data_IF_173477476538
#
_entry.id   IF_173477476538
#
_cell.length_a   1.000
_cell.length_b   1.000
_cell.length_c   1.000
_cell.angle_alpha   90.00
_cell.angle_beta   90.00
_cell.angle_gamma   90.00
#
_symmetry.space_group_name_H-M   'P 1'
#
loop_
_entity.id
_entity.type
_entity.pdbx_description
1 polymer ?
#
# COMPACT_ATOMS: atom_id res chain seq x y z
N UNK A 1 -5.95 -0.65 20.44
CA UNK A 1 -5.64 -1.71 19.54
C UNK A 1 -6.28 -2.46 18.29
N UNK A 2 -7.52 -2.56 18.60
CA UNK A 2 -8.36 -2.77 17.68
C UNK A 2 -8.40 -2.18 16.35
N UNK A 3 -8.53 -0.80 16.52
CA UNK A 3 -8.41 -0.11 15.39
C UNK A 3 -7.09 0.14 14.31
N UNK A 4 -5.65 -0.44 15.35
CA UNK A 4 -4.61 -0.64 14.61
C UNK A 4 -4.29 -1.77 13.61
N UNK A 5 -4.79 -3.19 14.17
CA UNK A 5 -5.26 -4.06 13.71
C UNK A 5 -6.22 -3.84 12.07
N UNK A 6 -7.47 -3.04 12.37
CA UNK A 6 -8.06 -3.20 11.26
C UNK A 6 -7.48 -2.12 10.00
N UNK A 7 -6.42 -1.38 10.54
CA UNK A 7 -6.25 -0.62 9.49
C UNK A 7 -4.74 -1.23 9.01
N UNK A 8 -4.10 -1.94 9.83
CA UNK A 8 -3.13 -2.95 9.19
C UNK A 8 -3.76 -3.88 8.31
N UNK A 9 -4.81 -4.59 8.39
CA UNK A 9 -5.72 -5.40 7.40
C UNK A 9 -6.15 -4.85 6.07
N UNK A 10 -7.22 -3.22 6.38
CA UNK A 10 -7.40 -2.53 5.03
C UNK A 10 -6.23 -2.65 4.64
N UNK A 11 -5.11 -1.30 4.78
CA UNK A 11 -3.27 -1.75 4.04
C UNK A 11 -3.11 -3.30 3.42
N UNK A 12 -3.04 -3.56 3.74
CA UNK A 12 -3.06 -5.40 3.49
C UNK A 12 -3.95 -5.48 2.27
N UNK A 13 -4.88 -6.04 2.31
CA UNK A 13 -6.16 -5.54 1.11
C UNK A 13 -5.73 -4.58 0.05
N UNK A 14 -5.38 -3.31 0.35
CA UNK A 14 -5.51 -1.92 -0.12
C UNK A 14 -3.83 -2.63 -1.24
N UNK A 15 -2.70 -2.49 -0.23
CA UNK A 15 -1.63 -3.26 -0.82
C UNK A 15 -1.99 -4.02 -1.99
N UNK A 16 -2.58 -5.45 -1.64
CA UNK A 16 -2.92 -6.66 -2.73
C UNK A 16 -3.73 -6.18 -3.67
N UNK A 17 -4.40 -5.43 -3.76
CA UNK A 17 -5.64 -4.28 -4.62
C UNK A 17 -4.08 -3.57 -6.03
N UNK A 18 -3.62 -3.07 -4.96
CA UNK A 18 -2.19 -2.46 -6.03
C UNK A 18 -1.02 -3.10 -6.56
N UNK A 19 -0.82 -4.02 -5.84
CA UNK A 19 -0.08 -4.98 -6.60
C UNK A 19 -0.79 -5.35 -7.72
N UNK A 20 -2.29 -6.08 -7.51
CA UNK A 20 -2.87 -6.98 -8.83
C UNK A 20 -2.44 -5.90 -10.01
N UNK A 21 -3.36 -4.58 -9.55
CA UNK A 21 -3.09 -3.57 -10.39
C UNK A 21 -2.18 -3.85 -11.30
N UNK A 22 -1.09 -3.38 -10.25
CA UNK A 22 0.21 -3.08 -10.84
C UNK A 22 0.77 -4.56 -12.34
N UNK A 23 0.66 -5.33 -11.78
CA UNK A 23 0.92 -6.33 -12.38
C UNK A 23 -0.02 -6.86 -13.72
N UNK A 24 -0.95 -6.02 -13.63
CA UNK A 24 -1.91 -6.02 -15.07
C UNK A 24 -1.87 -4.56 -16.30
N UNK A 25 -1.69 -3.83 -15.28
CA UNK A 25 -1.48 -1.90 -15.68
C UNK A 25 -0.21 -1.65 -16.54
N UNK A 26 1.11 -2.31 -15.71
CA UNK A 26 2.35 -2.16 -16.33
C UNK A 26 3.42 -3.04 -16.88
N UNK A 27 3.62 -2.74 -18.20
CA UNK A 27 4.37 -3.73 -18.79
C UNK A 27 5.94 -4.29 -18.25
N UNK A 28 6.07 -5.30 -18.16
CA UNK A 28 7.05 -5.59 -17.71
C UNK A 28 7.08 -5.94 -15.84
N UNK A 29 6.05 -5.71 -15.63
CA UNK A 29 5.73 -6.40 -13.76
C UNK A 29 5.36 -8.37 -14.23
N UNK A 30 5.91 -9.17 -13.93
CA UNK A 30 5.60 -10.05 -13.75
C UNK A 30 5.21 -10.63 -11.76
N UNK A 31 4.14 -11.63 -12.13
CA UNK A 31 3.90 -11.61 -10.46
C UNK A 31 3.45 -12.97 -10.24
N UNK A 32 3.74 -13.79 -9.57
CA UNK A 32 3.74 -15.32 -8.88
C UNK A 32 3.05 -14.88 -8.07
N UNK A 33 1.54 -16.00 -7.58
CA UNK A 33 0.49 -16.48 -6.89
C UNK A 33 1.84 -16.01 -5.41
N UNK A 34 3.18 -17.13 -5.61
CA UNK A 34 3.94 -16.84 -4.32
C UNK A 34 5.01 -15.59 -3.85
N UNK A 35 5.14 -14.75 -5.28
CA UNK A 35 5.42 -13.57 -5.12
C UNK A 35 4.76 -12.57 -4.35
N UNK A 36 3.48 -12.65 -4.92
CA UNK A 36 2.09 -11.98 -4.23
C UNK A 36 1.67 -11.84 -2.79
N UNK A 37 2.39 -13.07 -2.37
CA UNK A 37 2.19 -13.23 -0.67
C UNK A 37 3.58 -13.00 0.13
N UNK A 38 4.09 -13.10 -0.83
CA UNK A 38 5.63 -12.46 0.07
C UNK A 38 5.47 -10.82 0.17
N UNK A 39 5.28 -9.90 -1.46
CA UNK A 39 4.89 -8.53 -1.54
C UNK A 39 4.18 -7.97 -0.63
N UNK A 40 3.11 -9.19 -0.58
CA UNK A 40 1.90 -8.49 0.52
C UNK A 40 2.49 -8.47 1.81
N UNK A 41 2.92 -9.62 2.24
CA UNK A 41 3.98 -9.64 3.80
C UNK A 41 5.33 -8.28 4.09
N UNK A 42 5.96 -8.61 2.69
CA UNK A 42 6.75 -7.27 3.39
C UNK A 42 6.23 -6.14 3.46
N UNK A 43 5.08 -5.74 2.29
CA UNK A 43 4.78 -3.94 2.43
C UNK A 43 3.81 -4.02 3.62
N UNK A 44 3.53 -5.26 4.01
CA UNK A 44 2.76 -5.28 6.00
C UNK A 44 3.47 -4.93 6.72
N UNK A 45 4.52 -5.55 6.85
CA UNK A 45 5.86 -5.42 8.08
C UNK A 45 6.74 -3.92 7.84
N UNK A 46 6.87 -3.60 6.29
CA UNK A 46 7.76 -2.27 6.47
C UNK A 46 6.29 -1.18 6.94
N UNK A 47 4.78 -1.65 6.09
CA UNK A 47 4.17 -0.43 6.85
C UNK A 47 4.14 -0.25 8.65
N UNK A 48 3.96 -1.47 9.15
CA UNK A 48 3.70 -1.37 10.16
C UNK A 48 5.04 -0.80 11.37
N UNK A 49 6.09 -0.85 10.60
CA UNK A 49 7.75 -0.08 10.98
C UNK A 49 7.09 1.50 10.72
N UNK A 50 6.73 1.24 9.63
CA UNK A 50 6.54 3.02 8.97
C UNK A 50 5.35 3.87 9.46
N UNK A 51 3.97 3.02 9.85
CA UNK A 51 3.08 3.83 10.20
C UNK A 51 2.87 4.77 11.55
N UNK A 52 3.60 4.67 12.85
CA UNK A 52 4.00 5.13 13.82
C UNK A 52 4.63 6.36 13.20
N UNK A 53 5.86 6.26 12.71
CA UNK A 53 6.30 7.46 11.83
C UNK A 53 5.84 8.56 10.90
N UNK A 54 4.72 8.05 9.72
CA UNK A 54 4.14 8.25 9.19
C UNK A 54 2.76 9.42 10.33
N UNK A 55 2.52 9.07 11.17
CA UNK A 55 1.19 9.62 12.10
C UNK A 55 2.20 11.15 12.85
N UNK A 56 3.33 10.35 12.90
CA UNK A 56 4.24 11.69 14.11
C UNK A 56 4.88 12.90 12.70
N UNK A 57 5.07 12.34 11.49
CA UNK A 57 5.19 13.44 10.18
C UNK A 57 3.55 13.88 9.92
N UNK A 58 2.83 13.66 9.79
CA UNK A 58 1.61 13.54 9.12
C UNK A 58 1.11 15.12 10.20
N UNK A 59 1.19 15.12 11.46
CA UNK A 59 0.89 16.26 12.00
C UNK A 59 2.46 17.41 12.40
N UNK A 60 3.47 17.42 11.63
CA UNK A 60 3.92 18.03 11.80
C UNK A 60 4.89 18.79 10.29
N UNK A 61 4.57 17.85 9.34
CA UNK A 61 4.71 18.28 8.31
C UNK A 61 3.71 18.32 7.39
N UNK A 62 3.82 19.80 5.94
CA UNK A 62 2.71 19.61 5.05
C UNK A 62 2.56 18.24 4.11
N UNK A 63 1.61 18.65 3.11
CA UNK A 63 0.89 17.17 2.67
C UNK A 63 1.76 16.85 1.73
N UNK A 64 2.11 17.81 1.06
CA UNK A 64 3.46 16.97 0.01
C UNK A 64 4.16 15.67 0.48
N UNK A 65 4.97 16.02 1.53
CA UNK A 65 5.88 15.86 2.73
C UNK A 65 5.72 14.44 2.77
N UNK A 66 4.24 14.09 3.01
CA UNK A 66 4.06 13.22 3.14
C UNK A 66 3.33 12.02 1.93
N UNK A 67 3.49 12.46 1.03
CA UNK A 67 3.43 11.74 -0.14
C UNK A 67 4.97 11.28 -0.54
N UNK A 68 5.51 12.29 -0.88
CA UNK A 68 7.21 11.91 -0.97
C UNK A 68 7.61 10.19 -0.01
N UNK A 69 7.47 10.88 1.04
CA UNK A 69 7.94 9.87 1.80
C UNK A 69 6.96 8.36 1.43
N UNK A 70 5.77 8.39 1.42
CA UNK A 70 5.04 7.07 0.43
C UNK A 70 5.41 6.74 -0.53
N UNK A 71 5.85 7.65 -1.00
CA UNK A 71 6.17 7.14 -2.59
C UNK A 71 7.88 6.13 -2.21
N UNK A 72 8.25 6.80 -1.64
CA UNK A 72 9.74 6.43 -1.42
C UNK A 72 9.40 4.96 -0.57
N UNK A 73 8.74 5.08 0.65
CA UNK A 73 8.25 3.41 1.12
C UNK A 73 7.57 2.50 0.30
N UNK A 74 7.04 3.03 -0.44
CA UNK A 74 6.15 2.21 -1.74
C UNK A 74 7.25 1.48 -2.62
N UNK A 75 8.34 2.20 -2.88
CA UNK A 75 9.72 1.64 -3.78
C UNK A 75 10.31 0.91 -3.22
N UNK A 76 10.89 1.15 -1.89
CA UNK A 76 11.50 0.30 -0.68
C UNK A 76 10.85 -0.97 -0.91
N UNK A 77 9.35 -1.32 -0.64
CA UNK A 77 8.90 -2.11 -0.36
C UNK A 77 8.70 -2.64 -1.90
N UNK A 78 8.03 -2.17 -2.76
CA UNK A 78 8.39 -3.17 -4.09
C UNK A 78 9.88 -3.65 -4.46
N UNK A 79 10.65 -3.26 -3.84
CA UNK A 79 12.48 -3.56 -4.08
C UNK A 79 12.63 -4.50 -3.09
N UNK A 80 12.56 -4.47 -1.94
CA UNK A 80 12.26 -6.02 -1.28
C UNK A 80 11.21 -6.76 -1.16
N UNK A 81 10.21 -6.67 -2.07
CA UNK A 81 9.33 -7.96 -2.26
C UNK A 81 10.28 -8.29 -3.70
N UNK A 82 10.72 -7.59 -4.35
CA UNK A 82 11.39 -8.30 -5.53
C UNK A 82 12.54 -8.86 -5.57
N UNK A 83 13.39 -8.88 -4.01
CA UNK A 83 14.60 -9.39 -3.72
C UNK A 83 14.38 -10.50 -3.13
N UNK A 84 12.98 -10.09 -2.11
CA UNK A 84 13.31 -11.46 -1.05
C UNK A 84 11.97 -12.61 -1.62
N UNK A 85 11.54 -11.78 -2.55
CA UNK A 85 10.71 -13.10 -3.32
C UNK A 85 11.07 -13.57 -4.65
N UNK A 86 11.07 -14.83 -5.12
CA UNK A 86 11.46 -15.29 -6.33
C UNK A 86 10.06 -14.75 -7.52
N UNK A 87 8.92 -14.34 -7.40
CA UNK A 87 8.28 -14.23 -7.56
C UNK A 87 7.54 -13.06 -8.01
N UNK A 88 7.98 -11.65 -8.01
CA UNK A 88 8.11 -10.45 -8.09
C UNK A 88 8.78 -9.82 -9.24
N UNK A 89 9.14 -10.12 -10.34
CA UNK A 89 9.72 -9.28 -11.16
C UNK A 89 9.46 -7.43 -11.79
N UNK A 90 10.32 -7.14 -11.52
CA UNK A 90 9.92 -5.60 -12.35
C UNK A 90 10.96 -4.93 -13.28
N UNK A 91 11.04 -5.14 -14.36
CA UNK A 91 11.94 -5.01 -15.18
C UNK A 91 12.13 -3.48 -15.99
N UNK A 92 12.98 -2.84 -16.37
CA UNK A 92 13.46 -1.82 -16.57
C UNK A 92 12.75 -0.32 -15.59
N UNK A 93 13.42 0.87 -15.50
CA UNK A 93 13.74 1.90 -14.58
C UNK A 93 11.76 2.66 -15.15
N UNK A 94 11.20 2.67 -15.94
CA UNK A 94 10.07 3.53 -16.45
C UNK A 94 8.73 2.24 -15.51
N UNK A 95 9.22 1.07 -15.38
CA UNK A 95 7.69 0.21 -14.74
C UNK A 95 8.36 0.03 -13.44
N UNK A 96 9.86 0.56 -12.80
CA UNK A 96 9.31 0.63 -11.82
C UNK A 96 9.22 1.83 -10.77
N UNK A 97 9.00 3.28 -11.79
CA UNK A 97 8.36 4.18 -11.68
C UNK A 97 6.87 4.00 -11.54
N UNK A 98 6.27 3.35 -12.57
CA UNK A 98 5.30 3.00 -13.03
C UNK A 98 4.16 2.21 -12.01
N UNK A 99 5.11 1.41 -11.46
CA UNK A 99 4.40 0.37 -10.47
C UNK A 99 4.51 1.40 -9.11
N UNK A 100 5.59 2.11 -8.63
CA UNK A 100 5.53 2.31 -7.21
C UNK A 100 4.19 3.29 -7.07
N UNK A 101 4.40 4.79 -8.48
CA UNK A 101 3.28 5.14 -8.09
C UNK A 101 1.55 4.89 -8.08
N UNK A 102 1.86 3.49 -8.92
CA UNK A 102 0.33 2.99 -9.15
C UNK A 102 0.26 2.11 -7.65
N UNK A 103 1.16 1.67 -7.34
CA UNK A 103 0.76 1.01 -5.60
C UNK A 103 0.24 1.73 -4.90
N UNK A 104 1.71 3.31 -4.69
CA UNK A 104 1.29 4.65 -4.06
C UNK A 104 -0.27 4.38 -3.77
N UNK A 105 -1.18 5.38 -5.14
CA UNK A 105 -2.22 5.49 -5.64
C UNK A 105 -3.43 4.76 -5.19
N UNK A 106 -3.40 3.49 -5.41
CA UNK A 106 -3.99 2.68 -4.82
C UNK A 106 -4.18 2.53 -3.52
N UNK A 107 -3.25 2.55 -2.96
CA UNK A 107 -3.67 2.28 -1.39
C UNK A 107 -3.79 3.79 -1.02
N UNK A 108 -3.25 5.07 -1.37
CA UNK A 108 -3.53 5.92 -0.48
C UNK A 108 -5.11 6.75 -0.98
N UNK A 109 -5.60 5.92 -1.92
CA UNK A 109 -7.14 6.04 -2.33
C UNK A 109 -8.36 4.77 -1.60
N UNK A 110 -7.81 3.79 -1.24
CA UNK A 110 -8.09 2.96 -0.41
C UNK A 110 -8.40 3.84 1.39
N UNK A 111 -6.90 4.12 1.83
CA UNK A 111 -6.79 4.36 2.98
C UNK A 111 -7.82 5.96 3.32
N UNK A 112 -8.24 6.42 2.09
CA UNK A 112 -8.81 7.47 2.51
C UNK A 112 -10.55 7.26 1.69
N UNK A 113 -11.16 5.98 1.25
CA UNK A 113 -12.07 5.83 1.08
C UNK A 113 -13.03 4.70 2.10
N UNK A 114 -11.70 4.01 2.80
CA UNK A 114 -12.01 2.78 3.52
C UNK A 114 -13.46 3.14 4.76
N UNK A 115 -12.28 4.23 5.00
CA UNK A 115 -12.80 5.12 6.41
C UNK A 115 -14.09 5.73 6.48
N UNK A 116 -14.32 6.55 5.19
CA UNK A 116 -15.40 7.33 4.82
C UNK A 116 -16.98 6.29 4.42
N UNK A 117 -16.24 4.77 4.09
CA UNK A 117 -17.46 3.71 3.88
C UNK A 117 -17.86 3.08 5.13
N UNK A 118 -17.23 3.05 6.00
CA UNK A 118 -17.23 2.12 7.09
C UNK A 118 -18.14 3.12 8.32
N UNK A 119 -17.91 4.68 8.12
CA UNK A 119 -18.43 5.56 8.83
C UNK A 119 -19.71 6.18 8.48
N UNK A 120 -19.92 5.48 7.02
CA UNK A 120 -21.38 5.90 6.97
C UNK A 120 -22.08 4.68 6.73
N UNK A 121 -21.75 3.37 6.97
CA UNK A 121 -22.42 1.98 7.31
C UNK A 121 -23.00 2.71 8.74
N UNK A 122 -22.08 2.55 9.77
CA UNK A 122 -22.35 2.57 11.04
C UNK A 122 -23.71 3.81 11.44
N UNK A 123 -23.49 4.84 10.66
CA UNK A 123 -24.51 6.12 10.86
C UNK A 123 -25.81 5.28 10.20
N UNK A 124 -25.84 4.13 9.13
CA UNK A 124 -27.01 3.88 8.50
C UNK A 124 -28.14 3.13 9.76
N UNK A 125 -26.67 2.14 10.30
CA UNK A 125 -27.21 1.48 10.95
C UNK A 125 -27.75 1.70 12.50
N UNK A 126 -27.20 2.82 13.07
CA UNK A 126 -28.28 3.72 14.19
C UNK A 126 -29.32 4.02 13.54
N UNK A 127 -29.85 4.35 12.56
CA UNK A 127 -31.03 4.68 12.06
C UNK A 127 -31.83 3.81 11.92
N UNK A 128 -31.72 2.50 11.78
CA UNK A 128 -32.51 1.60 12.04
C UNK A 128 -33.14 1.04 13.24
#
# INVERSE_FOLDING_TARGET
>A
MIRFLLRIAVFLGSSAIGLLVAGWLVPGVSLSVWGFVAAVVIFTVAQAILSPFFLKMASRYASAFLGGIGLVSTFAALLLASLLSNGLSIRGIGSWIAATVVVWLVTALATLVLPMLVLREKKTASRV
#
